data_IF_196939606969
#
_entry.id   IF_196939606969
#
_cell.length_a   1.000
_cell.length_b   1.000
_cell.length_c   1.000
_cell.angle_alpha   90.00
_cell.angle_beta   90.00
_cell.angle_gamma   90.00
#
_symmetry.space_group_name_H-M   'P 1'
#
loop_
_entity.id
_entity.type
_entity.pdbx_description
1 polymer ?
#
# COMPACT_ATOMS: atom_id res chain seq x y z
N UNK A 1 -2.63 -6.13 31.79
CA UNK A 1 -2.04 -5.49 30.45
C UNK A 1 -2.09 -7.33 29.42
N UNK A 2 -2.48 -7.05 28.52
CA UNK A 2 -2.80 -8.50 27.91
C UNK A 2 -1.19 -8.69 26.92
N UNK A 3 -0.65 -10.05 26.62
CA UNK A 3 0.58 -10.28 26.35
C UNK A 3 0.38 -9.76 24.43
N UNK A 4 -0.66 -9.91 23.71
CA UNK A 4 -0.82 -9.00 22.69
C UNK A 4 -0.90 -7.34 22.87
N UNK A 5 -1.21 -6.83 23.70
CA UNK A 5 -1.02 -5.18 23.56
C UNK A 5 0.51 -5.03 23.90
N UNK A 6 1.30 -5.58 24.59
CA UNK A 6 2.52 -5.47 24.68
C UNK A 6 3.54 -5.78 23.83
N UNK A 7 2.96 -6.89 22.58
CA UNK A 7 3.50 -6.82 21.51
C UNK A 7 3.38 -5.71 20.53
N UNK A 8 1.97 -5.58 20.56
CA UNK A 8 1.72 -4.39 19.44
C UNK A 8 2.75 -2.95 19.83
N UNK A 9 3.07 -2.91 21.08
CA UNK A 9 4.08 -1.35 21.36
C UNK A 9 5.39 -2.15 20.96
N UNK A 10 5.93 -3.29 21.03
CA UNK A 10 7.29 -3.42 20.28
C UNK A 10 7.32 -3.76 18.63
N UNK A 11 6.43 -4.16 17.91
CA UNK A 11 6.45 -4.13 16.70
C UNK A 11 6.65 -3.05 16.41
N UNK A 12 7.15 -2.95 15.00
CA UNK A 12 8.10 -1.83 13.95
C UNK A 12 7.19 -2.81 12.78
N UNK A 13 6.33 -1.28 12.24
CA UNK A 13 6.00 -1.16 11.38
C UNK A 13 6.68 -1.88 9.51
N UNK A 14 6.43 -2.77 9.23
CA UNK A 14 7.44 -3.22 8.31
C UNK A 14 6.81 -2.85 6.96
N UNK A 15 7.26 -1.84 6.45
CA UNK A 15 6.95 -1.22 5.34
C UNK A 15 9.03 -0.70 5.03
N UNK A 16 9.78 -1.29 4.44
CA UNK A 16 11.15 -0.84 4.81
C UNK A 16 11.26 0.46 3.92
N UNK A 17 10.45 1.04 2.96
CA UNK A 17 10.90 2.39 1.99
C UNK A 17 10.29 3.33 3.42
N UNK A 18 10.22 3.44 4.27
CA UNK A 18 9.53 4.32 5.12
C UNK A 18 10.02 4.26 6.68
N UNK A 19 10.40 2.61 7.05
CA UNK A 19 10.51 2.30 8.47
C UNK A 19 12.30 1.71 8.20
N UNK A 20 13.19 1.84 7.38
CA UNK A 20 14.11 0.69 7.80
C UNK A 20 14.73 0.86 9.05
N UNK A 21 14.89 2.03 8.82
CA UNK A 21 16.15 1.90 10.34
C UNK A 21 15.70 1.58 11.70
N UNK A 22 14.13 1.67 11.45
CA UNK A 22 13.72 1.17 12.66
C UNK A 22 13.82 -0.82 12.71
N UNK A 23 13.37 -1.30 11.44
CA UNK A 23 13.37 -2.59 11.12
C UNK A 23 14.85 -3.14 11.55
N UNK A 24 15.68 -2.63 10.69
CA UNK A 24 16.79 -3.30 11.32
C UNK A 24 17.36 -3.29 12.52
N UNK A 25 16.71 -2.29 13.62
CA UNK A 25 17.00 -2.78 14.86
C UNK A 25 15.83 -3.28 15.60
N UNK A 26 14.72 -4.15 15.30
CA UNK A 26 13.51 -4.67 15.43
C UNK A 26 13.63 -5.89 15.78
N UNK A 27 13.18 -6.38 16.38
CA UNK A 27 13.05 -8.27 17.32
C UNK A 27 11.74 -8.46 16.57
N UNK A 28 11.06 -7.78 16.47
CA UNK A 28 9.68 -7.76 16.27
C UNK A 28 9.00 -7.09 14.89
N UNK A 29 8.43 -7.63 13.49
CA UNK A 29 7.78 -6.54 12.83
C UNK A 29 6.33 -7.08 12.58
N UNK A 30 5.68 -6.16 12.37
CA UNK A 30 4.51 -6.07 11.72
C UNK A 30 4.03 -5.92 10.46
N UNK A 31 3.97 -7.46 9.34
CA UNK A 31 3.84 -7.15 8.13
C UNK A 31 3.09 -6.58 7.85
N UNK A 32 2.52 -5.42 6.99
CA UNK A 32 1.73 -4.88 6.25
C UNK A 32 0.31 -5.67 5.40
N UNK A 33 -0.45 -5.20 5.60
CA UNK A 33 -1.78 -5.62 5.04
C UNK A 33 -1.74 -5.46 3.24
N UNK A 34 -1.78 -6.12 2.45
CA UNK A 34 -1.69 -5.94 0.75
C UNK A 34 -2.06 -4.28 0.14
N UNK A 35 -3.48 -4.37 0.86
CA UNK A 35 -3.66 -3.26 0.00
C UNK A 35 -3.47 -1.37 1.48
N UNK A 36 -3.00 -2.43 2.24
CA UNK A 36 -2.06 -1.10 3.34
C UNK A 36 -0.61 -0.48 2.27
N UNK A 37 -0.35 -1.58 2.21
CA UNK A 37 0.82 -1.70 1.44
C UNK A 37 0.90 -0.42 0.18
N UNK A 38 -0.41 -1.11 -0.72
CA UNK A 38 -0.73 0.00 -2.02
C UNK A 38 -1.48 0.81 -1.78
N UNK A 39 -1.89 1.43 -0.86
CA UNK A 39 -2.43 2.46 -0.25
C UNK A 39 -1.32 4.27 0.54
N UNK A 40 -0.23 3.22 1.37
CA UNK A 40 0.15 3.94 2.28
C UNK A 40 1.49 4.41 0.99
N UNK A 41 1.93 3.51 0.38
CA UNK A 41 3.45 4.03 -0.23
C UNK A 41 3.12 4.92 -1.33
N UNK A 42 1.90 5.33 -2.05
CA UNK A 42 1.88 6.92 -2.65
C UNK A 42 1.34 8.13 -1.94
N UNK A 43 0.78 7.36 -0.08
CA UNK A 43 0.18 8.42 0.40
C UNK A 43 1.26 9.53 1.14
N UNK A 44 1.79 8.79 2.17
CA UNK A 44 2.63 8.79 3.11
C UNK A 44 3.63 10.04 2.67
N UNK A 45 4.78 9.84 1.43
CA UNK A 45 5.31 10.94 0.82
C UNK A 45 4.90 12.20 0.76
N UNK A 46 3.57 12.44 -0.02
CA UNK A 46 2.94 13.57 -0.15
C UNK A 46 2.29 14.17 1.01
N UNK A 47 1.71 13.11 1.76
CA UNK A 47 1.06 14.18 3.18
C UNK A 47 1.91 14.75 4.02
N UNK A 48 3.71 13.38 4.22
CA UNK A 48 4.51 14.14 4.67
C UNK A 48 5.48 15.34 4.29
N UNK A 49 5.15 15.98 2.87
CA UNK A 49 5.66 16.87 2.36
C UNK A 49 4.26 18.20 2.36
N UNK A 50 3.13 17.86 3.05
CA UNK A 50 2.13 18.61 3.10
C UNK A 50 1.72 19.18 1.43
N UNK A 51 1.81 18.41 0.45
CA UNK A 51 1.16 18.32 -1.12
C UNK A 51 -0.32 17.92 -1.02
N UNK A 52 -1.03 17.68 0.04
CA UNK A 52 -2.45 16.67 -0.18
C UNK A 52 -2.78 17.16 1.30
N UNK A 53 -4.20 17.10 1.03
CA UNK A 53 -5.35 17.52 2.24
C UNK A 53 -5.35 16.34 3.37
N UNK A 54 -5.28 16.05 4.48
CA UNK A 54 -5.40 14.97 5.01
C UNK A 54 -6.64 14.23 5.68
N UNK A 55 -7.59 15.18 5.27
CA UNK A 55 -9.29 14.70 4.81
C UNK A 55 -9.58 14.46 3.23
N UNK A 56 -10.50 13.77 2.87
CA UNK A 56 -11.02 13.06 1.90
C UNK A 56 -10.09 12.76 0.77
N UNK A 57 -9.23 11.89 2.03
CA UNK A 57 -8.82 10.81 1.08
C UNK A 57 -9.42 8.92 0.56
N UNK A 58 -9.82 9.14 -0.99
CA UNK A 58 -10.76 8.29 -1.35
C UNK A 58 -9.70 6.97 -1.90
N UNK A 59 -9.81 5.83 -1.66
CA UNK A 59 -9.26 4.53 -1.85
C UNK A 59 -10.03 3.79 -2.60
N UNK A 60 -10.15 3.78 -4.22
CA UNK A 60 -10.46 2.76 -4.78
C UNK A 60 -10.09 1.31 -5.63
N UNK A 61 -9.80 0.17 -4.25
CA UNK A 61 -8.99 -0.43 -4.72
C UNK A 61 -9.52 -1.94 -5.17
N UNK A 62 -8.78 -2.64 -6.15
CA UNK A 62 -9.14 -3.94 -6.91
C UNK A 62 -8.25 -5.10 -6.32
N UNK A 63 -8.38 -6.01 -5.98
CA UNK A 63 -7.76 -7.21 -5.72
C UNK A 63 -7.97 -8.81 -6.02
N UNK A 64 -7.11 -9.78 -6.27
CA UNK A 64 -7.72 -10.75 -7.30
C UNK A 64 -7.90 -11.57 -5.88
N UNK A 65 -8.24 -12.67 -6.07
CA UNK A 65 -9.46 -13.71 -5.11
C UNK A 65 -8.12 -13.62 -4.30
N UNK A 66 -6.95 -14.73 -4.63
CA UNK A 66 -6.15 -14.95 -3.86
C UNK A 66 -6.08 -14.30 -2.62
N UNK A 67 -6.08 -12.72 -2.60
CA UNK A 67 -6.58 -11.91 -1.60
C UNK A 67 -7.30 -12.08 0.00
N UNK A 68 -8.24 -13.03 -0.20
CA UNK A 68 -8.93 -13.18 0.48
C UNK A 68 -8.93 -14.28 1.32
N UNK A 69 -7.28 -14.91 1.16
CA UNK A 69 -6.44 -15.81 1.70
C UNK A 69 -7.36 -17.20 1.78
N UNK A 70 -7.23 -18.07 3.50
CA UNK A 70 -6.98 -19.81 2.79
C UNK A 70 -8.40 -20.16 3.23
N UNK A 71 -9.04 -19.39 4.26
CA UNK A 71 -10.27 -19.72 4.54
C UNK A 71 -11.02 -19.68 3.26
N UNK A 72 -12.51 -20.62 3.31
CA UNK A 72 -13.07 -20.98 2.59
C UNK A 72 -14.07 -20.05 2.64
N UNK A 73 -14.82 -18.86 1.70
CA UNK A 73 -15.85 -17.92 1.96
C UNK A 73 -16.36 -17.82 0.49
N UNK A 74 -17.76 -18.06 0.74
CA UNK A 74 -18.65 -18.54 -0.50
C UNK A 74 -18.05 -17.15 -1.42
N UNK A 75 -18.34 -15.94 -0.87
CA UNK A 75 -17.74 -14.81 -2.36
C UNK A 75 -16.17 -15.18 -3.21
N UNK A 76 -15.28 -16.42 -2.65
CA UNK A 76 -14.05 -16.50 -3.06
C UNK A 76 -14.40 -17.90 -3.73
N UNK A 77 -15.93 -18.75 -3.92
CA UNK A 77 -15.61 -19.78 -4.61
C UNK A 77 -15.72 -19.28 -6.31
N UNK A 78 -15.28 -20.52 -6.99
CA UNK A 78 -14.72 -19.58 -8.56
C UNK A 78 -16.26 -19.64 -9.25
N UNK A 79 -17.38 -20.33 -8.97
CA UNK A 79 -18.79 -20.17 -9.62
C UNK A 79 -19.10 -18.47 -9.11
N UNK A 80 -18.79 -18.17 -7.95
CA UNK A 80 -19.24 -16.69 -7.45
C UNK A 80 -18.34 -14.96 -7.89
N UNK A 81 -16.95 -15.73 -7.61
CA UNK A 81 -16.01 -14.26 -8.27
C UNK A 81 -15.42 -14.66 -9.50
N UNK A 82 -15.94 -15.66 -10.37
CA UNK A 82 -15.56 -15.98 -12.07
C UNK A 82 -16.41 -14.94 -12.53
N UNK A 83 -16.14 -14.14 -13.43
CA UNK A 83 -16.62 -12.71 -14.16
C UNK A 83 -17.34 -11.81 -13.18
N UNK A 84 -17.06 -11.32 -11.93
CA UNK A 84 -17.51 -11.02 -11.48
C UNK A 84 -16.68 -10.13 -10.26
N UNK A 85 -17.00 -8.86 -10.67
CA UNK A 85 -16.32 -7.39 -9.64
C UNK A 85 -17.50 -6.78 -8.63
N UNK A 86 -16.98 -7.18 -7.51
CA UNK A 86 -17.77 -6.91 -6.09
C UNK A 86 -16.65 -6.51 -5.27
N UNK A 87 -17.89 -5.24 -5.03
CA UNK A 87 -16.93 -4.62 -3.03
C UNK A 87 -17.63 -5.42 -2.08
N UNK A 88 -16.59 -5.33 -1.08
CA UNK A 88 -16.77 -6.12 -0.07
C UNK A 88 -15.91 -5.23 1.10
N UNK A 89 -16.92 -5.71 2.58
CA UNK A 89 -16.31 -4.84 3.97
C UNK A 89 -16.03 -3.13 3.81
N UNK A 90 -17.19 -2.51 2.84
CA UNK A 90 -16.91 -0.78 2.32
C UNK A 90 -17.41 -0.38 4.42
N UNK A 91 -16.55 0.24 4.52
CA UNK A 91 -16.58 1.27 5.63
C UNK A 91 -16.20 -0.08 7.39
N UNK A 92 -16.08 -0.89 6.81
CA UNK A 92 -15.40 -1.97 8.16
C UNK A 92 -14.05 -3.04 7.50
N UNK A 93 -13.84 -2.51 6.54
CA UNK A 93 -12.16 -3.42 6.12
C UNK A 93 -11.20 -2.95 6.99
N UNK A 94 -10.71 -3.84 7.66
CA UNK A 94 -9.37 -4.00 8.62
C UNK A 94 -8.20 -2.88 8.33
N UNK A 95 -8.03 -2.90 6.96
CA UNK A 95 -6.74 -2.04 6.52
C UNK A 95 -7.17 -0.91 6.47
N UNK A 96 -8.12 -0.27 6.85
CA UNK A 96 -8.77 0.97 6.86
C UNK A 96 -8.14 1.72 8.13
N UNK A 97 -8.06 1.44 9.75
CA UNK A 97 -7.36 1.72 10.60
C UNK A 97 -5.69 1.53 10.64
N UNK A 98 -5.15 0.61 9.87
CA UNK A 98 -4.00 0.80 9.21
C UNK A 98 -3.39 1.59 8.43
N UNK A 99 -3.89 2.07 7.64
CA UNK A 99 -3.82 2.97 6.65
C UNK A 99 -3.74 4.39 7.79
N UNK A 100 -4.99 4.91 8.23
CA UNK A 100 -5.01 5.88 8.70
C UNK A 100 -3.68 6.23 9.98
N UNK A 101 -3.79 5.31 10.81
CA UNK A 101 -2.52 5.07 11.56
C UNK A 101 -1.34 5.53 10.94
N UNK A 102 -0.79 4.74 10.42
CA UNK A 102 0.20 4.90 9.45
C UNK A 102 0.39 6.28 8.96
N UNK A 103 -0.54 6.71 7.69
CA UNK A 103 0.02 7.83 7.30
C UNK A 103 -0.43 8.65 8.21
N UNK A 104 -0.79 8.91 9.29
CA UNK A 104 -1.39 9.80 10.56
C UNK A 104 0.10 10.13 11.45
N UNK A 105 0.93 9.45 11.11
CA UNK A 105 2.38 9.81 11.42
C UNK A 105 3.25 11.11 11.07
N UNK A 106 2.80 11.12 10.14
CA UNK A 106 3.23 12.44 9.30
C UNK A 106 1.87 13.60 8.99
N UNK A 107 0.71 12.88 9.23
CA UNK A 107 -0.24 14.33 8.97
C UNK A 107 -0.72 15.04 10.10
N UNK A 108 -0.74 16.15 9.45
CA UNK A 108 -1.38 17.69 10.82
C UNK A 108 -2.52 16.99 11.51
N UNK A 109 -3.62 16.43 11.01
CA UNK A 109 -4.63 16.15 11.79
C UNK A 109 -4.77 14.44 11.33
N UNK A 110 -5.69 13.81 12.15
CA UNK A 110 -6.03 12.69 12.12
C UNK A 110 -6.76 12.15 10.49
N UNK A 111 -5.84 11.76 9.54
CA UNK A 111 -6.82 11.11 8.37
C UNK A 111 -7.66 10.46 8.27
N UNK A 112 -8.74 10.82 7.29
CA UNK A 112 -10.08 9.91 7.17
C UNK A 112 -9.81 9.42 5.78
N UNK A 113 -9.89 8.15 5.61
CA UNK A 113 -10.15 7.68 4.89
C UNK A 113 -11.60 6.81 4.22
N UNK A 114 -11.66 7.20 2.91
CA UNK A 114 -13.18 6.36 2.56
C UNK A 114 -12.27 5.19 1.80
N UNK A 115 -11.94 3.94 2.41
CA UNK A 115 -11.56 2.34 1.45
C UNK A 115 -12.87 1.69 0.93
N UNK A 116 -12.78 1.43 -0.39
CA UNK A 116 -13.74 0.91 -1.14
C UNK A 116 -12.90 -0.52 -1.84
N UNK A 117 -12.63 -1.34 -1.07
CA UNK A 117 -12.02 -2.35 -1.18
C UNK A 117 -13.20 -3.37 -2.27
N UNK A 118 -12.99 -3.94 -3.30
CA UNK A 118 -13.31 -4.59 -4.42
C UNK A 118 -12.46 -5.70 -4.63
N UNK A 119 -12.97 -7.17 -4.99
CA UNK A 119 -12.97 -8.57 -5.37
C UNK A 119 -12.61 -8.66 -6.85
N UNK A 120 -12.11 -8.90 -7.41
CA UNK A 120 -11.87 -8.67 -9.35
C UNK A 120 -11.75 -10.13 -9.58
N UNK A 121 -12.01 -10.65 -10.75
CA UNK A 121 -12.14 -11.98 -11.57
C UNK A 121 -10.88 -11.75 -12.00
N UNK A 122 -9.87 -12.27 -10.95
CA UNK A 122 -8.12 -12.31 -11.38
C UNK A 122 -8.04 -13.28 -10.30
N UNK A 123 -6.85 -14.00 -10.19
CA UNK A 123 -5.73 -14.79 -9.44
C UNK A 123 -4.98 -13.50 -8.19
N UNK A 124 -4.00 -12.79 -9.03
CA UNK A 124 -3.33 -12.03 -7.88
C UNK A 124 -3.26 -10.41 -8.56
N UNK A 125 -2.62 -9.57 -8.03
CA UNK A 125 -2.32 -8.23 -8.17
C UNK A 125 -3.46 -7.54 -7.76
N UNK A 126 -2.99 -6.28 -7.30
CA UNK A 126 -3.80 -4.92 -6.50
C UNK A 126 -3.74 -3.78 -7.45
N UNK A 127 -4.66 -3.33 -7.56
CA UNK A 127 -4.71 -2.01 -8.64
C UNK A 127 -5.49 -1.17 -7.69
N UNK A 128 -4.52 -0.29 -7.25
CA UNK A 128 -5.57 1.09 -6.18
C UNK A 128 -5.20 2.11 -6.36
N UNK A 129 -6.41 3.11 -6.96
CA UNK A 129 -6.56 4.20 -7.30
C UNK A 129 -7.40 4.87 -6.21
N UNK A 130 -6.58 6.41 -6.06
CA UNK A 130 -6.52 6.71 -4.88
C UNK A 130 -6.72 8.33 -5.44
N UNK A 131 -8.03 8.76 -4.84
CA UNK A 131 -8.56 10.42 -5.14
C UNK A 131 -7.68 11.27 -3.79
N UNK A 132 -7.24 12.38 -4.14
CA UNK A 132 -7.06 13.36 -3.10
C UNK A 132 -6.94 14.33 -3.30
N UNK A 133 -7.34 15.33 -2.64
CA UNK A 133 -7.26 17.09 -2.58
C UNK A 133 -5.76 17.59 -2.85
N UNK A 134 -4.88 18.38 -3.93
CA UNK A 134 -4.11 18.70 -3.55
C UNK A 134 -4.14 20.34 -2.73
N UNK A 135 -3.12 20.65 -1.87
CA UNK A 135 -2.48 21.77 -1.78
C UNK A 135 -2.70 23.01 -2.39
N UNK A 136 -3.35 24.22 -2.41
CA UNK A 136 -3.07 25.37 -3.20
C UNK A 136 -1.36 25.22 -4.24
N UNK A 137 -1.92 25.31 -5.44
CA UNK A 137 -0.17 25.62 -6.11
C UNK A 137 0.41 24.34 -6.34
N UNK A 138 0.34 22.95 -6.00
CA UNK A 138 0.52 21.84 -6.08
C UNK A 138 0.16 21.31 -7.59
N UNK A 139 1.41 20.82 -8.22
CA UNK A 139 1.31 20.52 -9.57
C UNK A 139 2.13 18.71 -9.53
N UNK A 140 1.72 17.94 -10.58
CA UNK A 140 2.18 16.80 -11.13
C UNK A 140 3.92 16.41 -10.62
N UNK A 141 4.50 17.88 -11.09
CA UNK A 141 5.93 17.92 -10.72
C UNK A 141 6.26 17.61 -9.32
N UNK A 142 5.37 18.75 -8.29
CA UNK A 142 5.66 18.77 -7.05
C UNK A 142 5.48 16.93 -6.30
N UNK A 143 4.05 16.62 -7.17
CA UNK A 143 4.49 15.08 -6.32
C UNK A 143 5.10 13.90 -7.05
N UNK A 144 6.01 14.14 -8.46
CA UNK A 144 6.83 13.43 -8.79
C UNK A 144 8.07 13.72 -7.92
N UNK A 145 8.65 15.35 -7.20
CA UNK A 145 9.70 15.37 -6.83
C UNK A 145 9.45 14.57 -5.32
N UNK A 146 8.35 14.81 -4.22
CA UNK A 146 8.66 14.06 -3.24
C UNK A 146 8.38 12.56 -3.57
N UNK A 147 7.64 12.11 -4.29
CA UNK A 147 8.26 10.71 -4.48
C UNK A 147 9.69 10.12 -4.87
N UNK A 148 9.82 11.01 -6.09
CA UNK A 148 11.54 10.74 -6.45
C UNK A 148 12.46 10.79 -5.25
N UNK A 149 12.06 12.23 -4.11
CA UNK A 149 13.05 12.28 -2.68
C UNK A 149 12.98 10.69 -1.82
N UNK A 150 11.76 10.64 -1.68
CA UNK A 150 11.42 9.39 -1.13
C UNK A 150 11.86 7.74 -1.63
N UNK A 151 11.59 7.78 -2.93
CA UNK A 151 11.48 6.59 -3.12
C UNK A 151 12.74 6.31 -4.37
N UNK A 152 13.31 7.51 -4.71
CA UNK A 152 14.52 7.40 -6.11
C UNK A 152 15.34 6.36 -5.73
N UNK A 153 16.20 5.65 -4.55
CA UNK A 153 16.96 4.72 -4.53
C UNK A 153 15.85 3.11 -3.94
N UNK A 154 15.10 3.38 -3.45
CA UNK A 154 14.22 2.24 -3.25
C UNK A 154 13.96 1.29 -4.52
N UNK A 155 14.74 0.25 -4.31
CA UNK A 155 14.80 -0.98 -5.65
C UNK A 155 13.28 -1.34 -6.16
N UNK A 156 12.30 -1.64 -4.40
CA UNK A 156 11.29 -2.23 -4.88
C UNK A 156 9.96 -1.14 -4.79
N UNK A 157 10.23 -0.16 -5.19
CA UNK A 157 9.39 0.79 -5.75
C UNK A 157 9.68 1.80 -7.06
N UNK A 158 8.78 1.52 -8.01
CA UNK A 158 8.85 2.09 -9.70
C UNK A 158 8.07 3.68 -9.57
N UNK A 159 8.61 3.96 -9.73
CA UNK A 159 7.90 5.49 -10.76
C UNK A 159 7.92 5.38 -11.79
N UNK A 160 7.11 5.51 -12.47
CA UNK A 160 6.61 4.81 -13.86
C UNK A 160 5.55 5.91 -14.57
N UNK A 161 5.83 6.39 -15.91
CA UNK A 161 5.21 7.20 -16.77
C UNK A 161 3.56 6.76 -17.28
N UNK A 162 3.67 5.32 -17.75
CA UNK A 162 2.43 5.20 -18.16
C UNK A 162 1.43 4.58 -16.95
N UNK A 163 0.16 4.15 -16.94
CA UNK A 163 -0.84 3.75 -16.47
C UNK A 163 -0.62 2.05 -15.82
N UNK A 164 0.19 1.94 -14.75
CA UNK A 164 0.48 0.28 -14.51
C UNK A 164 -0.90 -0.45 -14.53
N UNK A 165 -0.90 -1.26 -15.49
CA UNK A 165 -1.46 -2.88 -14.75
C UNK A 165 -1.54 -3.41 -13.70
N UNK A 166 -2.17 -4.75 -13.07
CA UNK A 166 -1.90 -5.69 -12.51
C UNK A 166 -0.89 -6.48 -13.09
N UNK A 167 -0.87 -6.73 -14.02
CA UNK A 167 0.41 -7.53 -14.70
C UNK A 167 1.53 -7.18 -14.93
N UNK A 168 1.64 -6.14 -14.86
CA UNK A 168 3.43 -5.50 -14.68
C UNK A 168 4.16 -5.37 -13.33
N UNK A 169 3.30 -6.16 -12.82
CA UNK A 169 4.09 -6.19 -10.99
C UNK A 169 3.72 -7.76 -9.94
N UNK A 170 2.86 -8.39 -11.00
CA UNK A 170 2.42 -10.07 -10.53
C UNK A 170 3.88 -11.04 -10.94
N UNK A 171 4.06 -11.64 -9.66
CA UNK A 171 5.14 -12.43 -9.62
C UNK A 171 6.25 -11.61 -9.06
N UNK A 172 6.28 -10.02 -8.89
CA UNK A 172 6.86 -9.55 -8.41
C UNK A 172 7.02 -8.49 -6.90
N UNK A 173 7.78 -8.34 -6.30
CA UNK A 173 8.18 -7.66 -5.26
C UNK A 173 8.14 -5.80 -5.77
N UNK A 174 7.64 -5.73 -6.62
CA UNK A 174 7.62 -4.10 -7.09
C UNK A 174 5.97 -3.40 -6.65
N UNK A 175 6.38 -2.92 -6.34
CA UNK A 175 4.95 -1.36 -6.04
C UNK A 175 5.67 -0.50 -7.54
N UNK A 176 4.48 -0.32 -8.60
CA UNK A 176 4.51 0.70 -9.16
C UNK A 176 3.66 1.57 -9.17
N UNK A 177 4.10 2.91 -9.23
CA UNK A 177 3.51 4.49 -9.45
C UNK A 177 2.92 5.39 -10.09
N UNK A 178 1.95 5.67 -10.20
CA UNK A 178 1.92 6.89 -11.36
C UNK A 178 0.79 7.85 -10.57
N UNK A 179 1.19 9.42 -11.00
CA UNK A 179 0.00 10.06 -10.61
C UNK A 179 -0.51 10.76 -11.60
N UNK A 180 -1.57 11.15 -11.36
CA UNK A 180 -2.49 12.49 -12.59
C UNK A 180 -2.78 13.53 -11.57
N UNK A 181 -3.08 15.09 -12.40
CA UNK A 181 -3.21 16.18 -11.79
C UNK A 181 -4.52 16.33 -12.81
N UNK A 182 -6.26 16.15 -12.43
CA UNK A 182 -7.22 16.11 -12.95
C UNK A 182 -8.41 17.20 -12.53
N UNK A 183 -8.86 18.02 -13.27
CA UNK A 183 -9.60 19.00 -12.78
C UNK A 183 -9.98 19.23 -11.45
N UNK A 184 -8.22 19.79 -10.74
CA UNK A 184 -8.15 19.97 -9.43
C UNK A 184 -8.11 18.62 -8.20
N UNK A 185 -8.09 17.71 -8.96
CA UNK A 185 -7.53 16.47 -8.07
C UNK A 185 -6.25 15.54 -8.59
N UNK A 186 -5.72 14.94 -7.10
CA UNK A 186 -4.59 13.94 -7.59
C UNK A 186 -5.51 12.96 -7.66
N UNK A 187 -5.09 11.99 -8.82
CA UNK A 187 -5.55 10.51 -8.52
C UNK A 187 -3.97 10.11 -9.01
N UNK A 188 -3.79 8.99 -7.94
CA UNK A 188 -2.95 8.37 -7.85
C UNK A 188 -2.73 6.85 -7.85
N UNK A 189 -2.04 6.40 -8.72
CA UNK A 189 -2.51 4.89 -9.03
C UNK A 189 -1.18 4.02 -8.45
N UNK A 190 -1.57 3.13 -7.49
CA UNK A 190 -0.49 1.93 -7.44
C UNK A 190 -0.66 0.99 -7.85
N UNK A 191 0.03 -0.02 -7.73
CA UNK A 191 -0.10 -1.67 -8.35
C UNK A 191 1.01 -2.66 -7.78
N UNK A 192 0.54 -3.65 -7.49
CA UNK A 192 1.34 -4.69 -6.89
C UNK A 192 1.06 -5.79 -7.30
N UNK A 193 1.58 -7.13 -6.28
CA UNK A 193 1.35 -8.26 -6.13
C UNK A 193 1.03 -8.57 -4.97
N UNK A 194 -0.51 -8.86 -4.76
CA UNK A 194 -0.90 -8.86 -3.01
C UNK A 194 -0.46 -9.93 -2.66
N UNK A 195 0.15 -11.16 -3.31
CA UNK A 195 1.00 -12.07 -2.58
C UNK A 195 2.57 -11.79 -2.11
N UNK A 196 3.38 -11.07 -3.39
CA UNK A 196 4.60 -11.11 -3.32
C UNK A 196 4.70 -9.51 -2.28
N UNK A 197 4.82 -8.63 -2.99
CA UNK A 197 5.06 -7.19 -2.43
C UNK A 197 3.87 -6.56 -1.03
N UNK A 198 2.63 -7.15 -1.37
CA UNK A 198 1.60 -6.79 -0.51
C UNK A 198 1.39 -8.22 0.68
N UNK A 199 2.66 -9.35 0.95
CA UNK A 199 2.48 -10.01 1.82
C UNK A 199 3.66 -10.67 1.84
N UNK A 200 4.27 -11.81 1.46
CA UNK A 200 5.61 -12.57 1.93
C UNK A 200 6.25 -12.06 1.46
N UNK A 201 6.25 -11.43 -0.04
CA UNK A 201 7.49 -10.73 -0.28
C UNK A 201 8.14 -9.48 0.74
N UNK A 202 7.38 -8.65 1.00
CA UNK A 202 7.38 -7.77 2.13
C UNK A 202 8.06 -8.28 3.26
N UNK A 203 7.62 -9.78 3.48
CA UNK A 203 8.01 -10.07 4.77
C UNK A 203 9.81 -10.79 4.79
N UNK A 204 9.76 -11.26 3.39
CA UNK A 204 11.31 -11.89 2.73
C UNK A 204 12.44 -10.61 3.12
N UNK A 205 11.44 -9.11 2.46
CA UNK A 205 12.27 -8.04 2.43
C UNK A 205 12.48 -7.49 4.11
N UNK A 206 11.36 -7.75 4.48
CA UNK A 206 11.67 -7.31 6.13
C UNK A 206 13.06 -7.72 6.91
N UNK A 207 12.80 -9.15 6.78
CA UNK A 207 14.10 -10.27 7.32
C UNK A 207 15.40 -9.67 6.72
N UNK A 208 15.39 -9.82 5.26
CA UNK A 208 17.02 -9.20 4.82
C UNK A 208 17.34 -8.12 5.69
N UNK A 209 16.48 -7.28 5.78
CA UNK A 209 16.90 -5.46 6.49
C UNK A 209 17.23 -6.44 7.73
N UNK A 210 16.37 -6.80 8.92
CA UNK A 210 16.73 -7.40 10.11
C UNK A 210 17.93 -7.89 10.27
N UNK A 211 18.42 -8.73 8.90
CA UNK A 211 19.84 -9.62 9.49
C UNK A 211 20.51 -8.70 7.90
N UNK A 212 20.78 -7.83 7.98
CA UNK A 212 21.72 -7.09 7.54
C UNK A 212 21.97 -7.68 6.08
N UNK A 213 21.32 -8.52 5.35
CA UNK A 213 20.93 -8.95 3.94
C UNK A 213 20.83 -7.77 2.56
N UNK A 214 21.57 -8.10 1.75
CA UNK A 214 20.69 -7.24 0.22
C UNK A 214 19.10 -7.51 0.86
N UNK A 215 18.34 -6.24 0.73
CA UNK A 215 16.88 -5.98 0.30
C UNK A 215 16.53 -6.89 -0.49
N UNK A 216 17.20 -7.71 -1.99
CA UNK A 216 16.87 -8.31 -2.80
C UNK A 216 16.67 -9.53 -2.81
N UNK A 217 17.50 -9.93 -1.64
CA UNK A 217 17.81 -11.25 -1.77
C UNK A 217 16.98 -12.54 -1.54
N UNK A 218 16.67 -13.44 -2.45
CA UNK A 218 15.34 -14.11 -3.03
C UNK A 218 13.93 -13.74 -3.34
N UNK A 219 14.27 -12.29 -3.92
CA UNK A 219 13.08 -11.59 -4.34
C UNK A 219 13.09 -10.82 -5.79
N UNK A 220 14.43 -11.29 -6.14
CA UNK A 220 14.75 -11.55 -8.23
C UNK A 220 14.53 -12.61 -8.96
#
# INVERSE_FOLDING_TARGET
>A
MCIRDRLCKEAVYGLPELFRTQITKANLVANPGCYATAAILPLAPLIKASLIQDNDIIIDAKSGVSGAGRNPKLMAHFPECNESLSPYNVGRHRHTPEIEQIIGRHAKAQPEVIFTPQLAPMDRGILATIYVKPVSGVTEKHINDAWQQSYGEEHFVRLVDHLPGTKDTVDTNFCDLTARLVRGRIILISCLDNLVKGAAGAAVQNMNCMHALPETTGLL
#
